data_IF_928904521034
#
_entry.id   IF_928904521034
#
_cell.length_a   1.000
_cell.length_b   1.000
_cell.length_c   1.000
_cell.angle_alpha   90.00
_cell.angle_beta   90.00
_cell.angle_gamma   90.00
#
_symmetry.space_group_name_H-M   'P 1'
#
loop_
_entity.id
_entity.type
_entity.pdbx_description
1 polymer ?
#
# COMPACT_ATOMS: atom_id res chain seq x y z
N UNK A 1 -14.49 0.81 -12.71
CA UNK A 1 -15.29 0.97 -11.66
C UNK A 1 -15.30 0.28 -10.10
N UNK A 2 -14.79 -0.93 -10.31
CA UNK A 2 -14.17 -2.21 -8.97
C UNK A 2 -13.50 -1.08 -8.25
N UNK A 3 -12.41 -0.93 -8.94
CA UNK A 3 -11.05 0.37 -8.31
C UNK A 3 -11.93 1.22 -7.42
N UNK A 4 -12.46 1.85 -7.43
CA UNK A 4 -13.55 2.99 -7.09
C UNK A 4 -13.50 2.76 -5.50
N UNK A 5 -15.08 1.22 -5.90
CA UNK A 5 -15.62 1.04 -4.95
C UNK A 5 -14.82 0.17 -4.00
N UNK A 6 -13.84 -0.05 -4.32
CA UNK A 6 -12.68 -0.79 -2.88
C UNK A 6 -12.05 0.36 -2.49
N UNK A 7 -11.61 1.53 -3.47
CA UNK A 7 -10.90 2.72 -2.83
C UNK A 7 -11.99 3.08 -1.23
N UNK A 8 -13.44 3.47 -1.86
CA UNK A 8 -14.46 3.97 -0.99
C UNK A 8 -14.82 3.05 0.17
N UNK A 9 -14.96 2.17 0.09
CA UNK A 9 -15.39 0.60 1.49
C UNK A 9 -14.26 1.07 2.19
N UNK A 10 -12.73 1.08 1.56
CA UNK A 10 -11.55 0.88 2.71
C UNK A 10 -11.40 2.22 3.22
N UNK A 11 -12.07 3.38 2.68
CA UNK A 11 -11.46 4.51 2.91
C UNK A 11 -13.22 4.75 4.17
N UNK A 12 -14.17 4.46 3.95
CA UNK A 12 -15.27 4.21 4.75
C UNK A 12 -14.66 3.89 5.64
N UNK A 13 -13.99 2.34 6.00
CA UNK A 13 -13.74 1.65 7.36
C UNK A 13 -12.86 2.74 7.94
N UNK A 14 -11.32 3.14 7.42
CA UNK A 14 -11.00 4.58 8.10
C UNK A 14 -11.47 5.13 8.60
N UNK A 15 -12.39 5.99 8.02
CA UNK A 15 -13.30 7.16 8.51
C UNK A 15 -13.81 6.62 9.86
N UNK A 16 -14.04 5.60 9.81
CA UNK A 16 -15.37 5.27 10.93
C UNK A 16 -14.73 4.60 11.76
N UNK A 17 -13.71 3.88 11.84
CA UNK A 17 -12.86 4.03 13.45
C UNK A 17 -11.81 5.21 13.73
N UNK A 18 -11.54 6.08 13.05
CA UNK A 18 -11.25 7.28 13.63
C UNK A 18 -11.85 8.06 14.66
N UNK A 19 -11.20 8.72 15.89
CA UNK A 19 -10.10 8.86 16.07
C UNK A 19 -9.48 7.35 16.87
N UNK A 20 -10.11 6.23 16.87
CA UNK A 20 -9.61 4.96 17.91
C UNK A 20 -9.54 3.85 16.97
N UNK A 21 -8.30 3.64 17.14
CA UNK A 21 -8.18 2.04 16.43
C UNK A 21 -8.47 0.96 17.31
N UNK A 22 -8.96 1.22 18.04
CA UNK A 22 -9.81 -0.17 19.10
C UNK A 22 -10.67 0.56 19.47
N UNK A 23 -11.81 0.53 19.30
CA UNK A 23 -13.09 1.15 20.46
C UNK A 23 -12.95 0.22 21.59
N UNK A 24 -12.84 1.07 22.82
CA UNK A 24 -13.02 2.19 23.28
C UNK A 24 -12.44 2.54 23.46
N UNK A 25 -11.10 2.49 24.12
CA UNK A 25 -9.95 2.69 25.19
C UNK A 25 -8.72 3.32 24.14
N UNK A 26 -8.80 2.68 23.00
CA UNK A 26 -7.04 3.35 22.84
C UNK A 26 -7.30 4.16 21.30
N UNK A 27 -7.13 5.15 21.43
CA UNK A 27 -6.77 6.56 20.34
C UNK A 27 -5.62 5.68 19.29
N UNK A 28 -5.27 6.55 18.31
CA UNK A 28 -4.30 6.92 17.23
C UNK A 28 -2.93 7.49 18.21
N UNK A 29 -2.87 8.11 18.90
CA UNK A 29 -2.46 8.94 19.90
C UNK A 29 -1.40 7.89 21.30
N UNK A 30 -2.58 7.15 21.83
CA UNK A 30 -1.42 5.90 22.77
C UNK A 30 -1.36 5.04 21.96
N UNK A 31 -1.62 4.06 20.50
CA UNK A 31 -1.25 3.37 19.84
C UNK A 31 0.24 3.55 19.18
N UNK A 32 0.18 4.68 19.48
CA UNK A 32 1.51 5.77 18.76
C UNK A 32 2.89 4.80 19.32
N UNK A 33 3.68 4.31 18.62
CA UNK A 33 5.31 4.18 18.82
C UNK A 33 6.42 5.28 19.34
N UNK A 34 7.05 4.86 20.03
CA UNK A 34 8.27 6.40 20.62
C UNK A 34 8.56 6.98 19.26
N UNK A 35 8.57 8.12 18.97
CA UNK A 35 9.22 9.23 18.07
C UNK A 35 10.29 8.96 17.46
N UNK A 36 11.22 8.12 18.32
CA UNK A 36 12.49 7.65 17.48
C UNK A 36 12.26 6.89 16.48
N UNK A 37 11.37 5.73 17.38
CA UNK A 37 11.08 4.40 16.28
C UNK A 37 10.63 4.59 15.07
N UNK A 38 9.52 5.75 15.57
CA UNK A 38 8.55 6.27 14.20
C UNK A 38 9.48 6.75 12.98
N UNK A 39 10.41 7.87 13.71
CA UNK A 39 11.52 8.53 12.65
C UNK A 39 12.14 7.33 11.71
N UNK A 40 12.86 6.03 12.44
CA UNK A 40 13.37 5.34 12.01
C UNK A 40 12.29 4.85 10.86
N UNK A 41 11.32 4.58 11.13
CA UNK A 41 10.17 3.88 10.18
C UNK A 41 10.11 5.08 9.30
N UNK A 42 9.89 5.83 9.35
CA UNK A 42 9.48 7.15 8.15
C UNK A 42 10.85 7.17 7.19
N UNK A 43 11.94 7.11 7.83
CA UNK A 43 13.49 7.45 6.85
C UNK A 43 13.54 5.99 6.03
N UNK A 44 13.52 4.99 6.45
CA UNK A 44 13.43 3.28 6.19
C UNK A 44 12.07 3.32 5.07
N UNK A 45 11.01 3.48 5.06
CA UNK A 45 10.14 3.78 4.42
C UNK A 45 9.89 4.33 3.42
N UNK A 46 10.33 5.75 3.40
CA UNK A 46 10.80 6.96 2.40
C UNK A 46 11.71 6.39 1.43
N UNK A 47 12.87 5.72 1.94
CA UNK A 47 13.75 4.91 0.90
C UNK A 47 13.27 3.73 0.36
N UNK A 48 12.86 2.80 0.73
CA UNK A 48 12.15 1.40 0.73
C UNK A 48 11.15 1.09 -0.35
N UNK A 49 9.78 2.52 -0.11
CA UNK A 49 8.94 2.29 -0.91
C UNK A 49 8.96 2.94 -2.46
N UNK A 50 10.06 3.91 -2.51
CA UNK A 50 10.28 4.39 -4.02
C UNK A 50 11.29 3.04 -4.51
N UNK A 51 12.25 2.06 -3.79
CA UNK A 51 12.41 1.23 -4.26
C UNK A 51 11.51 0.04 -4.90
N UNK A 52 11.06 0.05 -4.20
CA UNK A 52 9.85 -1.66 -4.62
C UNK A 52 8.95 -1.09 -5.41
N UNK A 53 8.35 0.30 -5.69
CA UNK A 53 7.56 0.73 -6.98
C UNK A 53 8.30 0.63 -8.15
N UNK A 54 9.79 1.42 -7.56
CA UNK A 54 10.51 1.40 -9.45
C UNK A 54 11.03 0.01 -10.15
N UNK A 55 10.96 -1.05 -8.84
CA UNK A 55 11.04 -2.92 -9.42
C UNK A 55 9.84 -3.30 -9.81
N UNK A 56 8.62 -2.62 -9.07
CA UNK A 56 7.25 -2.94 -9.52
C UNK A 56 7.09 -2.55 -11.13
N UNK A 57 7.49 -1.57 -11.43
CA UNK A 57 6.93 -0.61 -12.60
C UNK A 57 8.13 -1.37 -13.20
N UNK A 58 9.37 -1.45 -12.85
CA UNK A 58 9.97 -2.22 -13.99
C UNK A 58 9.81 -3.30 -14.45
N UNK A 59 9.32 -4.18 -13.32
CA UNK A 59 8.65 -5.98 -13.65
C UNK A 59 7.33 -5.58 -14.82
N UNK A 60 6.97 -4.74 -14.64
CA UNK A 60 5.19 -4.56 -15.25
C UNK A 60 5.93 -3.81 -16.81
N UNK A 61 7.11 -2.94 -16.72
CA UNK A 61 7.43 -2.45 -18.13
C UNK A 61 7.82 -3.84 -18.64
N UNK A 62 9.29 -4.27 -18.47
CA UNK A 62 9.23 -5.57 -18.62
C UNK A 62 8.76 -7.06 -19.81
N UNK A 63 7.42 -7.35 -18.67
CA UNK A 63 6.21 -8.37 -18.72
C UNK A 63 5.62 -7.84 -19.37
N UNK A 64 5.52 -6.51 -20.08
CA UNK A 64 4.41 -5.12 -20.93
C UNK A 64 4.44 -6.22 -22.46
N UNK A 65 5.50 -7.29 -23.11
CA UNK A 65 5.60 -7.46 -23.94
C UNK A 65 4.15 -8.60 -24.49
N UNK A 66 3.59 -8.22 -25.91
CA UNK A 66 2.88 -8.36 -26.26
C UNK A 66 2.73 -10.34 -26.54
N UNK A 67 1.87 -10.85 -26.11
CA UNK A 67 1.81 -12.40 -25.73
C UNK A 67 1.15 -12.79 -27.63
N UNK A 68 2.20 -13.58 -28.26
CA UNK A 68 1.75 -13.67 -29.50
C UNK A 68 1.19 -14.78 -29.19
N UNK A 69 -0.23 -14.66 -30.06
CA UNK A 69 -0.87 -15.75 -29.55
C UNK A 69 -0.31 -17.25 -30.82
N UNK A 70 0.28 -17.16 -31.68
CA UNK A 70 0.72 -18.08 -32.69
C UNK A 70 2.03 -18.85 -31.67
N UNK A 71 2.41 -18.42 -31.07
CA UNK A 71 4.37 -19.18 -30.53
C UNK A 71 3.83 -20.73 -30.28
N UNK A 72 2.66 -21.06 -30.07
CA UNK A 72 2.23 -21.81 -29.15
C UNK A 72 1.55 -23.26 -29.74
N UNK A 73 1.48 -23.34 -30.75
CA UNK A 73 0.90 -24.60 -31.47
C UNK A 73 2.20 -24.96 -32.47
N UNK A 74 3.25 -26.02 -32.02
CA UNK A 74 3.99 -26.83 -33.33
C UNK A 74 4.28 -28.21 -32.31
#
# INVERSE_FOLDING_TARGET
MTLGLMFLGFSGLGISIWPNIIPPSISIWQAASPPQSQGFMLVGGLLIIPVILAYTCWSYYVFRGKIKPDEGYH
#
